data_IF_592639419055
#
_entry.id   IF_592639419055
#
_cell.length_a   1.000
_cell.length_b   1.000
_cell.length_c   1.000
_cell.angle_alpha   90.00
_cell.angle_beta   90.00
_cell.angle_gamma   90.00
#
_symmetry.space_group_name_H-M   'P 1'
#
loop_
_entity.id
_entity.type
_entity.pdbx_description
1 polymer ?
#
# COMPACT_ATOMS: atom_id res chain seq x y z
N UNK A 1 7.35 24.22 -6.40
CA UNK A 1 7.09 22.46 -6.62
C UNK A 1 7.59 21.93 -8.40
N UNK A 2 8.19 21.13 -8.73
CA UNK A 2 8.23 21.03 -9.60
C UNK A 2 6.92 20.93 -11.09
N UNK A 3 6.29 20.02 -9.93
CA UNK A 3 4.70 19.66 -9.98
C UNK A 3 3.64 20.01 -9.61
N UNK A 4 2.64 20.16 -10.19
CA UNK A 4 1.53 20.43 -9.75
C UNK A 4 0.69 19.43 -9.13
N UNK A 5 0.45 18.84 -8.25
CA UNK A 5 -0.38 17.62 -7.57
C UNK A 5 -1.34 18.05 -7.34
N UNK A 6 -2.46 17.41 -8.43
CA UNK A 6 -4.24 17.51 -7.95
C UNK A 6 -4.69 16.44 -6.88
N UNK A 7 -3.73 15.27 -7.03
CA UNK A 7 -4.33 14.35 -6.21
C UNK A 7 -3.07 13.06 -5.82
N UNK A 8 -3.51 12.63 -4.44
CA UNK A 8 -2.14 11.74 -3.93
C UNK A 8 -2.99 10.50 -3.87
N UNK A 9 -2.38 9.60 -3.95
CA UNK A 9 -3.38 7.98 -3.67
C UNK A 9 -2.13 7.60 -2.74
N UNK A 10 -2.76 7.79 -1.47
CA UNK A 10 -1.79 6.74 -0.70
C UNK A 10 -2.05 5.53 -0.46
N UNK A 11 -1.33 4.70 -0.66
CA UNK A 11 -1.86 3.04 0.17
C UNK A 11 -1.28 2.83 1.53
N UNK A 12 -2.18 2.35 2.61
CA UNK A 12 -1.57 2.09 3.61
C UNK A 12 -2.06 0.41 4.05
N UNK A 13 -1.48 0.28 5.38
CA UNK A 13 -1.34 -0.96 5.66
C UNK A 13 -0.36 -2.11 5.07
N UNK A 14 -0.41 -3.32 4.05
CA UNK A 14 0.41 -4.04 3.85
C UNK A 14 1.80 -4.18 4.48
N UNK A 15 0.68 -5.22 5.91
CA UNK A 15 1.58 -5.60 7.46
C UNK A 15 2.38 -4.19 8.04
N UNK A 16 1.19 -3.15 7.98
CA UNK A 16 1.83 -1.96 8.65
C UNK A 16 1.44 -2.89 10.43
N UNK A 17 1.37 -2.96 10.92
CA UNK A 17 1.21 -4.00 12.19
C UNK A 17 1.94 -4.99 12.18
N UNK A 18 2.86 -5.58 13.54
CA UNK A 18 3.37 -7.14 12.92
C UNK A 18 2.58 -7.82 13.65
N UNK A 19 1.21 -7.46 14.75
CA UNK A 19 0.53 -8.53 15.22
C UNK A 19 -1.12 -8.25 14.71
N UNK A 20 -2.19 -9.06 14.48
CA UNK A 20 -3.43 -8.86 14.49
C UNK A 20 -4.53 -9.06 15.47
N UNK A 21 -4.12 -9.48 16.37
CA UNK A 21 -4.50 -9.59 17.64
C UNK A 21 -3.66 -9.69 19.24
N UNK A 22 -4.72 -9.85 20.06
CA UNK A 22 -3.89 -10.06 21.72
C UNK A 22 -2.81 -10.84 21.63
N UNK A 23 -2.88 -12.51 21.13
CA UNK A 23 -1.88 -13.25 21.32
C UNK A 23 -0.35 -12.94 20.37
N UNK A 24 -0.26 -11.92 20.02
CA UNK A 24 0.73 -11.77 19.50
C UNK A 24 1.17 -12.26 18.23
N UNK A 25 -0.30 -12.48 17.42
CA UNK A 25 0.35 -13.42 16.13
C UNK A 25 -0.32 -12.74 14.89
N UNK A 26 0.20 -13.33 13.32
CA UNK A 26 -0.08 -12.40 12.43
C UNK A 26 -1.81 -13.35 12.27
N UNK A 27 -2.13 -12.83 11.10
CA UNK A 27 -3.57 -13.39 11.02
C UNK A 27 -4.09 -14.71 10.75
N UNK A 28 -2.91 -15.40 10.51
CA UNK A 28 -2.67 -17.07 10.27
C UNK A 28 -2.45 -16.95 11.50
N UNK A 29 -2.28 -16.82 12.85
CA UNK A 29 -1.62 -17.67 13.79
C UNK A 29 0.03 -17.58 14.19
N UNK A 30 0.35 -17.48 13.09
CA UNK A 30 1.97 -17.62 13.21
C UNK A 30 2.37 -15.94 14.54
N UNK A 31 3.32 -17.09 15.70
CA UNK A 31 3.53 -15.92 16.75
C UNK A 31 4.39 -14.78 16.22
N UNK A 32 4.58 -13.66 16.83
CA UNK A 32 5.30 -12.52 16.44
C UNK A 32 6.31 -11.93 17.61
N UNK A 33 7.29 -11.49 17.84
CA UNK A 33 8.10 -10.83 19.21
C UNK A 33 7.38 -9.06 18.20
N UNK A 34 6.66 -9.02 19.89
CA UNK A 34 6.78 -7.33 19.70
C UNK A 34 7.01 -6.66 20.57
N UNK A 35 7.31 -5.58 20.71
CA UNK A 35 7.88 -4.76 21.73
C UNK A 35 6.89 -3.30 22.32
N UNK A 36 5.20 -3.49 21.82
CA UNK A 36 4.70 -2.84 22.48
C UNK A 36 3.77 -3.59 22.86
N UNK A 37 2.66 -3.44 23.71
CA UNK A 37 1.29 -3.42 24.35
C UNK A 37 0.48 -3.12 22.92
N UNK A 38 -0.77 -4.35 22.52
CA UNK A 38 -1.58 -4.34 21.11
C UNK A 38 -1.85 -2.84 21.15
N UNK A 39 -2.59 -2.08 22.43
CA UNK A 39 -3.73 -0.87 22.35
C UNK A 39 -2.05 0.14 21.80
N UNK A 40 -1.29 0.37 22.81
CA UNK A 40 0.23 1.51 21.99
C UNK A 40 0.18 1.22 20.87
N UNK A 41 0.65 0.01 20.24
CA UNK A 41 0.91 -0.26 19.00
C UNK A 41 -0.37 0.05 18.12
N UNK A 42 -1.22 0.12 18.16
CA UNK A 42 -3.07 0.65 17.47
C UNK A 42 -2.99 2.09 17.40
N UNK A 43 -2.91 3.01 18.48
CA UNK A 43 -2.76 3.93 18.73
C UNK A 43 -2.00 4.98 17.67
N UNK A 44 -0.49 4.75 18.54
CA UNK A 44 0.82 4.79 18.10
C UNK A 44 0.43 4.68 16.13
N UNK A 45 -0.51 3.90 15.63
CA UNK A 45 -0.26 3.52 14.47
C UNK A 45 -1.27 4.77 13.78
N UNK A 46 -2.27 4.51 14.24
CA UNK A 46 -3.54 5.48 13.96
C UNK A 46 -2.68 7.02 14.10
N UNK A 47 -2.43 7.29 14.89
CA UNK A 47 -1.89 8.43 15.04
C UNK A 47 -0.55 9.34 14.01
N UNK A 48 0.05 8.37 13.64
CA UNK A 48 0.90 8.52 12.94
C UNK A 48 -0.10 8.48 11.07
N UNK A 49 -0.54 7.52 11.15
CA UNK A 49 -1.63 7.95 9.69
C UNK A 49 -2.40 9.14 9.69
N UNK A 50 -2.81 9.44 10.94
CA UNK A 50 -4.17 11.05 11.01
C UNK A 50 -2.88 11.85 10.75
N UNK A 51 -1.99 11.85 11.18
CA UNK A 51 -0.60 13.69 10.93
C UNK A 51 -0.25 12.97 9.46
N UNK A 52 0.28 11.86 8.87
CA UNK A 52 0.37 11.74 7.88
C UNK A 52 -0.59 11.93 6.24
N UNK A 53 -1.85 11.42 6.87
CA UNK A 53 -2.87 12.01 5.95
C UNK A 53 -3.36 13.62 5.74
N UNK A 54 -3.31 14.60 7.21
CA UNK A 54 -2.86 15.86 7.17
C UNK A 54 -2.00 16.48 6.62
N UNK A 55 -0.91 15.84 6.37
CA UNK A 55 0.73 16.60 5.70
C UNK A 55 -0.10 16.50 4.08
N UNK A 56 -0.17 15.47 3.73
CA UNK A 56 -0.77 14.95 2.61
C UNK A 56 -1.70 15.92 1.81
N UNK A 57 -2.51 15.94 2.79
CA UNK A 57 -3.81 17.03 2.58
C UNK A 57 -3.32 18.44 2.57
N UNK A 58 -2.87 19.01 3.63
CA UNK A 58 -2.12 20.03 3.04
C UNK A 58 -1.16 20.74 1.82
N UNK A 59 -0.92 19.53 1.44
CA UNK A 59 0.20 19.84 0.17
C UNK A 59 -0.65 19.86 -1.26
N UNK A 60 -1.84 18.89 -0.74
CA UNK A 60 -2.69 18.52 -2.29
C UNK A 60 -4.09 18.84 -2.29
N UNK A 61 -4.54 19.19 -3.08
CA UNK A 61 -6.23 18.93 -3.03
C UNK A 61 -7.12 17.80 -3.01
N UNK A 62 -6.60 16.67 -3.48
CA UNK A 62 -7.40 15.46 -2.84
C UNK A 62 -6.41 14.02 -2.72
N UNK A 63 -7.10 13.60 -1.43
CA UNK A 63 -6.12 12.25 -0.80
C UNK A 63 -7.06 11.24 -1.09
N UNK A 64 -6.60 10.01 -1.95
CA UNK A 64 -6.95 8.77 -1.93
C UNK A 64 -6.43 7.79 -1.10
N UNK A 65 -7.01 7.54 0.14
CA UNK A 65 -6.43 6.64 1.01
C UNK A 65 -6.90 5.00 0.51
N UNK A 66 -5.88 4.17 0.09
CA UNK A 66 -6.24 2.87 -0.40
C UNK A 66 -5.91 1.87 0.95
N UNK A 67 -6.63 0.80 1.38
CA UNK A 67 -6.39 0.31 2.45
C UNK A 67 -5.71 -1.44 1.43
N UNK A 68 -4.68 -1.69 1.22
CA UNK A 68 -3.55 -2.92 1.23
C UNK A 68 -4.18 -3.59 2.00
N UNK A 69 -4.51 -4.66 2.32
CA UNK A 69 -4.33 -6.29 3.57
C UNK A 69 -2.95 -6.91 3.62
N UNK A 70 -2.66 -6.85 4.77
CA UNK A 70 -1.44 -7.66 4.41
C UNK A 70 -1.81 -9.34 5.00
N UNK A 71 -0.91 -10.34 5.70
CA UNK A 71 -1.06 -11.57 6.39
C UNK A 71 -0.46 -11.20 7.61
N UNK A 72 -0.29 -10.18 8.37
CA UNK A 72 0.38 -9.87 9.35
C UNK A 72 -0.97 -9.18 10.16
N UNK A 73 -1.79 -8.50 9.39
CA UNK A 73 -2.67 -7.81 10.29
C UNK A 73 -4.05 -7.53 9.74
N UNK A 74 -4.42 -8.17 8.90
CA UNK A 74 -5.75 -8.28 7.93
C UNK A 74 -6.79 -7.30 8.79
N UNK A 75 -7.36 -8.17 10.00
CA UNK A 75 -8.22 -7.45 11.00
C UNK A 75 -7.85 -6.40 11.37
N UNK A 76 -6.64 -5.96 12.03
CA UNK A 76 -6.44 -4.91 12.49
C UNK A 76 -6.19 -3.66 11.35
N UNK A 77 -5.97 -4.02 10.28
CA UNK A 77 -5.69 -3.02 9.18
C UNK A 77 -7.00 -2.77 8.72
N UNK A 78 -8.05 -3.57 8.72
CA UNK A 78 -9.32 -3.48 8.01
C UNK A 78 -10.13 -2.20 9.49
N UNK A 79 -10.06 -2.04 10.55
CA UNK A 79 -10.26 -1.36 11.78
C UNK A 79 -9.43 0.13 11.85
N UNK A 80 -8.55 0.19 11.51
CA UNK A 80 -7.90 0.75 11.39
C UNK A 80 -8.43 1.74 10.06
N UNK A 81 -8.75 1.69 8.62
CA UNK A 81 -8.72 1.90 7.52
C UNK A 81 -10.45 2.87 7.96
N UNK A 82 -11.12 1.78 8.52
CA UNK A 82 -12.49 2.35 9.37
C UNK A 82 -12.52 3.78 10.08
N UNK A 83 -11.68 3.46 11.25
CA UNK A 83 -11.42 4.68 12.13
C UNK A 83 -10.88 6.01 11.50
N UNK A 84 -10.06 5.40 10.64
CA UNK A 84 -9.18 6.88 9.78
C UNK A 84 -10.64 7.48 9.08
N UNK A 85 -11.48 6.95 7.95
CA UNK A 85 -12.56 7.06 7.51
C UNK A 85 -13.33 8.02 7.94
N UNK A 86 -13.92 7.18 9.34
CA UNK A 86 -14.93 8.24 10.00
C UNK A 86 -13.99 9.62 11.26
N UNK A 87 -12.79 9.59 11.08
CA UNK A 87 -12.05 10.63 12.06
C UNK A 87 -12.27 11.70 10.50
N UNK A 88 -12.31 11.21 9.27
CA UNK A 88 -11.85 12.15 8.28
C UNK A 88 -13.15 12.49 7.66
N UNK A 89 -13.76 12.30 8.16
CA UNK A 89 -15.41 12.34 7.11
C UNK A 89 -15.91 13.32 6.91
N UNK A 90 -15.66 14.48 7.65
CA UNK A 90 -16.39 16.27 7.51
C UNK A 90 -15.51 16.34 6.52
N UNK A 91 -14.66 15.49 5.56
CA UNK A 91 -13.98 16.61 4.62
C UNK A 91 -13.60 15.69 3.14
N UNK A 92 -14.63 15.95 2.73
CA UNK A 92 -15.06 15.56 1.05
C UNK A 92 -13.97 15.42 0.46
N UNK A 93 -12.71 16.20 0.23
CA UNK A 93 -11.60 15.68 -0.43
C UNK A 93 -10.89 14.55 0.09
N UNK A 94 -10.54 14.25 1.32
CA UNK A 94 -10.50 12.93 1.26
C UNK A 94 -11.08 11.46 1.48
N UNK A 95 -10.73 10.45 1.03
CA UNK A 95 -11.38 9.50 0.23
C UNK A 95 -11.27 8.24 0.73
N UNK A 96 -11.79 7.03 0.88
CA UNK A 96 -11.35 5.61 1.10
C UNK A 96 -11.98 4.91 0.45
N UNK A 97 -11.10 3.89 0.03
CA UNK A 97 -11.13 2.41 -0.76
C UNK A 97 -10.73 1.46 0.36
N UNK A 98 -11.92 1.09 1.16
CA UNK A 98 -11.36 0.03 2.37
C UNK A 98 -12.31 -1.68 2.22
N UNK A 99 -12.71 -1.53 1.24
CA UNK A 99 -13.97 -3.05 0.97
C UNK A 99 -12.65 -3.87 1.29
N UNK A 100 -13.06 -4.87 1.98
CA UNK A 100 -12.47 -6.23 2.47
C UNK A 100 -11.90 -7.03 1.01
N UNK A 101 -10.82 -7.26 0.48
CA UNK A 101 -10.50 -8.01 -0.65
C UNK A 101 -8.92 -7.65 -0.53
N UNK A 102 -8.02 -8.34 -1.08
CA UNK A 102 -6.75 -8.59 -1.23
C UNK A 102 -6.65 -7.68 -2.28
N UNK A 103 -7.00 -7.18 -3.62
CA UNK A 103 -6.87 -6.79 -4.29
C UNK A 103 -7.69 -5.44 -4.50
N UNK A 104 -7.15 -4.50 -4.75
CA UNK A 104 -7.05 -2.85 -5.13
C UNK A 104 -6.65 -2.80 -6.20
N UNK A 105 -7.77 -0.91 -6.93
CA UNK A 105 -6.99 -0.12 -7.86
C UNK A 105 -7.70 0.81 -7.71
N UNK A 106 -6.80 1.85 -8.39
CA UNK A 106 -7.39 3.08 -8.73
C UNK A 106 -6.95 3.44 -10.61
N UNK A 107 -7.02 4.81 -11.04
CA UNK A 107 -7.13 5.32 -11.98
C UNK A 107 -6.76 6.38 -11.73
N UNK A 108 -5.55 6.94 -12.59
CA UNK A 108 -4.91 8.22 -12.85
C UNK A 108 -4.86 8.55 -14.89
N UNK A 109 -6.17 9.01 -15.11
CA UNK A 109 -6.00 9.31 -16.60
C UNK A 109 -5.99 8.40 -17.32
N UNK A 110 -5.24 7.61 -17.77
CA UNK A 110 -5.26 6.67 -18.65
C UNK A 110 -4.26 5.90 -18.21
N UNK A 111 -3.75 5.87 -16.77
CA UNK A 111 -3.51 4.73 -16.09
C UNK A 111 -4.08 3.82 -14.95
N UNK A 112 -3.64 2.54 -15.15
CA UNK A 112 -4.30 2.13 -14.14
C UNK A 112 -3.08 1.55 -13.26
N UNK A 113 -4.06 1.53 -12.22
CA UNK A 113 -2.69 1.55 -10.93
C UNK A 113 -3.87 0.40 -9.76
N UNK A 114 -2.94 -0.88 -9.48
CA UNK A 114 -3.35 -1.98 -9.21
C UNK A 114 -2.56 -2.01 -7.83
N UNK A 115 -3.01 -2.66 -6.53
CA UNK A 115 -2.28 -2.82 -4.84
C UNK A 115 -2.92 -4.36 -4.86
N UNK A 116 -1.88 -4.81 -4.04
CA UNK A 116 -1.43 -6.52 -3.64
C UNK A 116 -0.60 -6.29 -2.96
N UNK A 117 -0.86 -7.08 -1.48
CA UNK A 117 -0.13 -6.97 -1.13
C UNK A 117 1.61 -7.91 -1.13
N UNK A 118 1.53 -8.86 -2.27
CA UNK A 118 2.61 -9.27 -2.71
C UNK A 118 2.96 -11.04 -2.07
N UNK A 119 2.00 -11.34 -1.36
CA UNK A 119 2.30 -12.91 -1.06
C UNK A 119 1.46 -13.97 -2.18
N UNK A 120 1.88 -13.84 -3.84
CA UNK A 120 1.51 -14.32 -4.81
C UNK A 120 2.59 -14.41 -5.75
N UNK A 121 2.27 -15.48 -6.69
CA UNK A 121 2.89 -15.53 -8.18
C UNK A 121 3.09 -14.31 -8.61
N UNK A 122 3.65 -13.21 -8.74
CA UNK A 122 3.60 -11.57 -9.10
C UNK A 122 3.09 -11.97 -10.92
N UNK A 123 3.90 -13.78 -11.53
CA UNK A 123 3.27 -13.18 -13.17
C UNK A 123 1.89 -13.84 -13.01
N UNK A 124 1.04 -14.13 -12.06
CA UNK A 124 -0.22 -14.37 -12.24
C UNK A 124 -1.13 -12.80 -11.96
N UNK A 125 -0.39 -11.77 -11.69
CA UNK A 125 -1.30 -10.15 -11.48
C UNK A 125 -1.92 -9.93 -12.91
N UNK A 126 -1.24 -9.78 -13.70
CA UNK A 126 -1.79 -9.04 -15.12
C UNK A 126 -3.13 -9.83 -15.12
N UNK A 127 -3.53 -11.55 -15.23
CA UNK A 127 -4.65 -12.28 -15.38
C UNK A 127 -5.62 -11.72 -14.10
N UNK A 128 -5.33 -11.87 -12.85
CA UNK A 128 -5.91 -11.33 -11.73
C UNK A 128 -6.86 -10.01 -11.90
N UNK A 129 -5.94 -9.20 -12.50
CA UNK A 129 -6.64 -7.41 -12.61
C UNK A 129 -7.31 -7.21 -14.12
N UNK A 130 -7.01 -8.64 -14.89
CA UNK A 130 -7.81 -8.38 -16.44
C UNK A 130 -8.85 -9.55 -15.93
N UNK A 131 -9.52 -10.32 -15.17
CA UNK A 131 -10.44 -10.50 -15.07
C UNK A 131 -11.32 -10.51 -13.59
N UNK A 132 -10.52 -9.54 -12.75
CA UNK A 132 -11.45 -9.45 -11.45
C UNK A 132 -12.98 -8.52 -11.96
N UNK A 133 -13.96 -9.06 -11.08
CA UNK A 133 -15.52 -8.90 -11.71
C UNK A 133 -15.46 -7.16 -11.18
N UNK A 134 -14.91 -6.25 -10.07
CA UNK A 134 -14.99 -5.08 -10.29
C UNK A 134 -14.18 -4.13 -11.03
N UNK A 135 -12.56 -4.35 -11.50
CA UNK A 135 -11.66 -3.62 -11.94
C UNK A 135 -11.19 -4.20 -13.11
N UNK A 136 -11.68 -5.53 -14.08
CA UNK A 136 -11.41 -5.89 -15.50
C UNK A 136 -11.79 -4.78 -16.74
N UNK A 137 -12.83 -4.30 -16.37
CA UNK A 137 -13.14 -2.47 -17.26
C UNK A 137 -12.07 -1.76 -17.04
N UNK A 138 -11.59 -0.86 -15.69
CA UNK A 138 -10.55 -0.34 -15.68
C UNK A 138 -9.04 -0.72 -16.23
N UNK A 139 -8.88 -1.77 -16.51
CA UNK A 139 -7.49 -2.28 -16.74
C UNK A 139 -8.06 -2.41 -18.05
N UNK A 140 -8.80 -3.11 -18.37
CA UNK A 140 -8.80 -2.93 -19.75
C UNK A 140 -8.84 -1.82 -20.92
N UNK A 141 -9.52 -0.91 -20.39
CA UNK A 141 -9.61 0.52 -20.70
C UNK A 141 -8.45 1.44 -20.59
N UNK A 142 -7.49 1.10 -19.47
CA UNK A 142 -6.48 1.60 -19.94
C UNK A 142 -5.05 1.82 -20.83
N UNK A 143 -4.34 2.46 -21.10
CA UNK A 143 -3.10 2.48 -21.82
C UNK A 143 -2.23 1.74 -21.47
N UNK A 144 -1.64 2.74 -20.06
CA UNK A 144 -0.73 2.40 -19.14
C UNK A 144 -1.33 1.24 -17.56
N UNK A 145 -0.31 0.46 -17.51
CA UNK A 145 -1.18 -0.63 -15.88
C UNK A 145 0.52 -0.69 -15.43
N UNK A 146 0.38 -0.36 -14.31
CA UNK A 146 1.24 -0.99 -13.09
C UNK A 146 0.34 -1.60 -11.65
N UNK A 147 1.23 -2.61 -11.16
CA UNK A 147 0.42 -3.14 -10.43
C UNK A 147 1.86 -2.51 -9.35
N UNK A 148 1.72 -2.45 -8.32
CA UNK A 148 2.58 -1.80 -6.70
C UNK A 148 2.10 -3.08 -5.96
N UNK A 149 3.07 -3.68 -5.34
CA UNK A 149 3.20 -5.56 -4.22
C UNK A 149 4.25 -4.86 -3.02
N UNK A 150 4.12 -5.82 -1.89
CA UNK A 150 5.00 -5.61 -0.92
C UNK A 150 5.37 -6.73 -0.37
N UNK A 151 5.17 -6.95 0.74
CA UNK A 151 5.61 -8.47 1.22
C UNK A 151 7.03 -8.75 1.14
N UNK A 152 7.85 -8.66 0.44
CA UNK A 152 9.52 -9.32 -0.20
C UNK A 152 10.65 -8.36 0.22
N UNK A 153 10.10 -7.06 1.02
CA UNK A 153 10.97 -6.45 1.52
C UNK A 153 11.82 -6.08 0.89
N UNK A 154 12.20 -5.69 -0.28
CA UNK A 154 13.24 -5.70 -1.41
C UNK A 154 13.05 -4.97 -2.40
N UNK A 155 13.09 -4.15 -3.62
CA UNK A 155 12.93 -2.82 -4.70
C UNK A 155 12.91 -4.33 -5.58
N UNK A 156 12.01 -4.41 -6.56
CA UNK A 156 12.15 -4.95 -7.80
C UNK A 156 10.98 -4.55 -9.03
N UNK A 157 11.37 -3.95 -10.22
CA UNK A 157 10.22 -3.80 -10.88
C UNK A 157 10.51 -4.43 -12.36
N UNK A 158 9.65 -5.24 -12.75
CA UNK A 158 9.23 -6.54 -14.02
C UNK A 158 8.05 -6.00 -14.69
N UNK A 159 8.50 -5.81 -16.10
CA UNK A 159 7.19 -5.68 -16.86
C UNK A 159 6.48 -7.55 -17.12
N UNK A 160 5.58 -7.35 -17.14
CA UNK A 160 4.51 -9.13 -17.38
C UNK A 160 3.60 -8.87 -18.34
N UNK A 161 4.12 -9.28 -19.74
CA UNK A 161 2.42 -9.21 -20.66
C UNK A 161 1.78 -7.78 -20.66
N UNK A 162 2.68 -6.99 -20.41
CA UNK A 162 2.42 -4.96 -20.54
C UNK A 162 1.77 -4.70 -19.90
N UNK A 163 2.60 -5.12 -18.81
CA UNK A 163 1.71 -4.96 -17.05
C UNK A 163 2.92 -4.75 -16.68
N UNK A 164 3.58 -3.45 -15.85
CA UNK A 164 4.49 -3.21 -14.64
C UNK A 164 4.54 -3.67 -13.60
N UNK A 165 5.11 -4.34 -12.88
CA UNK A 165 4.97 -5.05 -11.69
C UNK A 165 5.94 -3.98 -11.13
N UNK A 166 5.92 -3.57 -9.89
CA UNK A 166 6.69 -2.82 -9.21
C UNK A 166 6.71 -3.28 -7.61
N UNK A 167 7.39 -3.62 -6.98
CA UNK A 167 7.61 -4.85 -5.73
C UNK A 167 8.03 -3.27 -4.99
N UNK A 168 7.45 -3.23 -4.04
CA UNK A 168 8.19 -1.77 -2.86
C UNK A 168 8.99 -2.49 -1.90
N UNK A 169 10.19 -1.28 -1.85
CA UNK A 169 11.10 -1.44 -0.80
C UNK A 169 10.17 -1.30 0.85
N UNK A 170 10.94 -1.65 1.86
CA UNK A 170 9.96 -1.71 3.22
C UNK A 170 10.67 -0.39 3.88
N UNK A 171 10.18 0.19 4.69
CA UNK A 171 10.21 1.14 5.49
C UNK A 171 11.28 0.36 7.28
N UNK A 172 10.44 -0.77 7.55
CA UNK A 172 10.79 -1.90 8.48
C UNK A 172 12.09 -2.25 8.49
N UNK A 173 13.11 -2.08 9.75
CA UNK A 173 13.65 -2.61 9.97
C UNK A 173 14.28 -4.50 9.72
N UNK A 174 14.82 -5.04 9.49
CA UNK A 174 15.19 -6.65 9.67
C UNK A 174 14.72 -7.54 11.07
N UNK A 175 13.92 -7.98 10.72
CA UNK A 175 13.25 -8.64 12.12
C UNK A 175 13.69 -9.79 12.31
N UNK A 176 13.59 -11.20 13.20
CA UNK A 176 14.29 -12.25 13.52
C UNK A 176 14.05 -13.14 12.28
N UNK A 177 12.99 -13.16 11.47
CA UNK A 177 12.76 -14.08 10.23
C UNK A 177 13.74 -13.47 9.52
N UNK A 178 13.70 -12.28 8.78
CA UNK A 178 14.88 -11.80 7.67
C UNK A 178 16.14 -12.41 8.59
N UNK A 179 16.73 -12.01 9.97
CA UNK A 179 18.10 -12.30 10.08
C UNK A 179 18.42 -13.73 9.65
N UNK A 180 17.38 -14.78 10.28
CA UNK A 180 17.38 -16.35 10.09
C UNK A 180 17.52 -16.73 8.48
N UNK A 181 16.72 -16.08 7.66
CA UNK A 181 17.11 -15.74 6.33
C UNK A 181 17.66 -15.69 5.52
N UNK A 182 18.50 -14.70 5.67
CA UNK A 182 19.68 -14.08 5.71
C UNK A 182 19.45 -12.64 4.45
N UNK A 183 18.32 -12.04 4.62
CA UNK A 183 17.48 -11.15 4.18
C UNK A 183 17.74 -9.44 5.03
N UNK A 184 19.18 -9.71 5.80
CA UNK A 184 19.30 -8.58 6.85
C UNK A 184 19.80 -7.11 5.63
N UNK A 185 20.40 -7.13 4.21
CA UNK A 185 20.80 -5.78 3.43
C UNK A 185 19.82 -5.33 2.51
N UNK A 186 18.76 -5.97 2.70
CA UNK A 186 17.25 -4.89 1.69
C UNK A 186 17.76 -3.22 2.34
N UNK A 187 17.92 -2.72 1.35
CA UNK A 187 17.39 -1.23 1.58
C UNK A 187 16.16 -0.34 2.07
N UNK A 188 16.32 0.22 3.31
CA UNK A 188 15.10 0.43 3.70
C UNK A 188 14.15 2.05 2.90
N UNK A 189 13.17 1.99 2.25
CA UNK A 189 13.24 3.26 1.73
C UNK A 189 11.56 3.48 1.48
N UNK A 190 11.01 4.31 1.21
CA UNK A 190 9.78 4.71 1.09
C UNK A 190 9.92 5.70 -1.00
N UNK A 191 8.84 5.29 -1.80
CA UNK A 191 9.09 5.95 -2.67
C UNK A 191 7.67 6.34 -3.05
N UNK A 192 7.93 7.61 -3.65
CA UNK A 192 6.61 8.41 -4.23
C UNK A 192 6.98 8.70 -5.80
N UNK A 193 5.61 8.03 -6.33
CA UNK A 193 5.55 8.28 -7.42
C UNK A 193 4.67 8.99 -8.14
N UNK A 194 4.97 10.05 -9.42
CA UNK A 194 4.15 11.24 -9.94
C UNK A 194 3.96 10.54 -11.68
N UNK A 195 2.36 10.49 -11.63
CA UNK A 195 1.35 10.48 -13.01
C UNK A 195 1.05 11.66 -13.27
N UNK A 196 1.84 11.23 -14.92
CA UNK A 196 0.55 12.26 -15.65
C UNK A 196 -0.48 11.81 -15.93
N UNK A 197 -1.74 12.66 -16.28
CA UNK A 197 -2.84 12.00 -16.77
C UNK A 197 -2.96 11.45 -17.98
N UNK A 198 -2.25 11.48 -19.01
CA UNK A 198 -2.13 11.60 -20.43
C UNK A 198 -0.42 10.01 -21.06
N UNK A 199 0.17 10.30 -20.46
CA UNK A 199 1.72 10.04 -20.31
C UNK A 199 1.87 8.81 -19.23
N UNK A 200 1.41 8.32 -18.40
CA UNK A 200 1.54 7.55 -17.43
C UNK A 200 2.57 8.52 -16.65
N UNK A 201 3.71 7.33 -16.04
CA UNK A 201 4.43 7.72 -14.81
C UNK A 201 5.41 8.20 -15.89
N UNK A 202 5.52 9.81 -14.93
CA UNK A 202 7.02 10.71 -15.33
C UNK A 202 8.06 10.83 -14.13
N UNK A 203 7.49 10.43 -12.88
CA UNK A 203 8.75 10.54 -11.83
C UNK A 203 8.22 9.47 -11.19
N UNK A 204 9.74 8.83 -10.04
CA UNK A 204 10.18 8.63 -9.72
C UNK A 204 11.26 8.83 -8.37
N UNK A 205 10.85 8.74 -6.95
CA UNK A 205 11.39 9.82 -5.66
C UNK A 205 11.86 8.05 -4.77
N UNK A 206 13.06 8.43 -4.25
CA UNK A 206 13.11 7.74 -3.14
C UNK A 206 13.84 8.07 -2.11
N UNK A 207 13.30 7.97 -1.11
CA UNK A 207 13.79 8.45 0.29
C UNK A 207 14.24 7.35 1.24
N UNK A 208 15.83 7.31 1.67
CA UNK A 208 15.94 6.03 2.41
C UNK A 208 16.20 6.71 4.06
N UNK A 209 16.43 5.62 4.43
CA UNK A 209 16.75 5.54 5.96
C UNK A 209 17.83 4.75 6.23
#
# INVERSE_FOLDING_TARGET
>A
SVYDINKVVFPISNDFFHTDNYHKSTTNGTPQDIMMDYASEYELGFNVLVDTIKMLKANCEHVEVILVQGNHDRTKSYYLAHALDIYFKADDNITFVREDGLVKATVVGNTFIGFHHGNCKIDALPLLFATHPTYSKWFGDATYREVHTGDKHHYMAKEIKGVRIQQMPSLSGADRWHKDNNFVHSVRAALALVYDKKVGKVAEFEERI
#
